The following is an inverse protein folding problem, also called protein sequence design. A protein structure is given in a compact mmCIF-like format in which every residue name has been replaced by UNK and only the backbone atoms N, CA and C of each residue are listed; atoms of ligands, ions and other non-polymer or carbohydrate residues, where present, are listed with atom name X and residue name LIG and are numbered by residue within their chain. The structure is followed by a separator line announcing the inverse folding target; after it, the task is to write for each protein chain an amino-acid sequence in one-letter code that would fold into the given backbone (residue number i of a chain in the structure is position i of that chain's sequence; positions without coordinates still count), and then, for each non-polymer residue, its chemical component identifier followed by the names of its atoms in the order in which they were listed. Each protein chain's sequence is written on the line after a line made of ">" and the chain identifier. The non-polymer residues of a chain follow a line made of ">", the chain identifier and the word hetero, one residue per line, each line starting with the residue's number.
data_IF_952169725079
#
_entry.id   IF_952169725079
#
_cell.length_a   1.000
_cell.length_b   1.000
_cell.length_c   1.000
_cell.angle_alpha   90.00
_cell.angle_beta   90.00
_cell.angle_gamma   90.00
#
_symmetry.space_group_name_H-M   'P 1'
#
loop_
_entity.id
_entity.type
_entity.pdbx_description
1 polymer ?
#
# COMPACT_ATOMS: atom_id res chain seq x y z
N UNK A 1 -7.03 -26.03 -7.15
CA UNK A 1 -6.90 -26.25 -5.82
C UNK A 1 -5.40 -26.66 -5.69
N UNK A 2 -4.51 -26.23 -4.93
CA UNK A 2 -3.29 -26.61 -4.61
C UNK A 2 -3.18 -27.58 -3.48
N UNK A 3 -2.09 -28.64 -3.49
CA UNK A 3 -1.89 -30.02 -2.77
C UNK A 3 -0.99 -29.27 -1.42
N UNK A 4 -1.11 -30.11 -0.32
CA UNK A 4 -0.40 -29.99 0.81
C UNK A 4 1.25 -29.54 0.46
N UNK A 5 1.74 -30.66 -0.49
CA UNK A 5 3.09 -30.86 -1.09
C UNK A 5 3.38 -29.44 -1.66
N UNK A 6 2.25 -28.24 -2.23
CA UNK A 6 2.85 -27.44 -3.46
C UNK A 6 3.03 -26.30 -2.30
N UNK A 7 1.96 -26.82 -1.87
CA UNK A 7 1.43 -25.36 -0.36
C UNK A 7 3.32 -25.64 0.76
N UNK A 8 3.75 -26.16 1.24
CA UNK A 8 5.08 -26.49 1.77
C UNK A 8 6.35 -26.23 1.10
N UNK A 9 6.08 -26.41 -0.28
CA UNK A 9 7.05 -26.00 -1.02
C UNK A 9 7.42 -24.31 -1.67
N UNK A 10 5.90 -23.55 -1.67
CA UNK A 10 6.00 -22.66 -1.87
C UNK A 10 3.97 -22.33 -1.29
N UNK A 11 4.62 -21.57 -0.19
CA UNK A 11 3.01 -21.01 0.58
C UNK A 11 3.04 -20.16 -0.18
N UNK A 12 2.00 -19.46 0.80
CA UNK A 12 1.01 -19.02 -0.16
C UNK A 12 1.31 -16.97 -0.14
N UNK A 13 1.55 -16.19 -0.91
CA UNK A 13 1.97 -15.32 -0.93
C UNK A 13 0.47 -14.16 -0.27
N UNK A 14 0.98 -13.28 0.44
CA UNK A 14 -0.36 -12.47 0.61
C UNK A 14 -0.27 -11.21 -0.79
N UNK A 15 -1.99 -10.52 -0.43
CA UNK A 15 -1.70 -9.57 -1.74
C UNK A 15 -1.24 -8.53 -1.10
N UNK A 16 -0.07 -8.04 -1.76
CA UNK A 16 0.30 -6.18 -1.46
C UNK A 16 -1.18 -5.32 -1.87
N UNK A 17 -1.19 -4.35 -0.81
CA UNK A 17 -1.98 -3.43 -0.66
C UNK A 17 -1.19 -2.37 -0.93
N UNK A 18 -1.92 -1.28 -1.79
CA UNK A 18 -1.59 0.13 -2.04
C UNK A 18 -2.51 0.82 -1.84
N UNK A 19 -1.69 1.62 -0.60
CA UNK A 19 -2.71 2.99 -0.04
C UNK A 19 -3.08 4.26 -1.23
N UNK A 20 -4.20 4.93 -1.12
CA UNK A 20 -4.51 5.36 -1.92
C UNK A 20 -4.22 6.92 -1.63
N UNK A 21 -3.34 7.34 -0.34
CA UNK A 21 -2.83 8.29 0.02
C UNK A 21 -1.78 8.34 0.88
N UNK A 22 -0.37 8.02 0.04
CA UNK A 22 1.19 7.54 0.40
C UNK A 22 1.33 8.95 0.76
N UNK A 23 1.34 10.46 0.26
CA UNK A 23 1.67 11.27 0.40
C UNK A 23 1.61 11.83 1.81
N UNK A 24 0.52 11.08 2.88
CA UNK A 24 0.00 11.38 4.23
C UNK A 24 1.37 10.48 5.04
N UNK A 25 1.70 9.42 4.71
CA UNK A 25 2.96 8.36 5.28
C UNK A 25 1.99 8.06 6.81
N UNK A 26 0.70 7.68 6.66
CA UNK A 26 0.32 7.22 8.09
C UNK A 26 -0.07 8.04 9.24
N UNK A 27 0.15 9.66 8.87
CA UNK A 27 -0.19 10.71 9.76
C UNK A 27 -1.75 11.10 9.27
N UNK A 28 -2.45 11.46 10.18
CA UNK A 28 -3.76 11.99 9.92
C UNK A 28 -3.71 13.08 8.73
N UNK A 29 -3.01 14.01 9.38
CA UNK A 29 -2.60 15.26 8.56
C UNK A 29 -1.23 15.29 8.19
N UNK A 30 -1.38 16.05 7.38
CA UNK A 30 -0.04 16.96 6.70
C UNK A 30 0.41 18.09 6.51
N UNK A 31 0.82 19.17 7.07
CA UNK A 31 1.36 20.56 6.87
C UNK A 31 2.26 20.72 5.19
N UNK A 32 1.81 21.50 4.30
CA UNK A 32 1.91 21.88 3.30
C UNK A 32 2.46 23.39 2.87
N UNK A 33 3.25 23.76 1.77
CA UNK A 33 2.83 25.42 1.45
C UNK A 33 2.61 25.15 -0.16
N UNK A 34 1.68 25.94 -0.60
CA UNK A 34 1.23 26.14 -1.82
C UNK A 34 2.28 26.61 -2.90
N UNK A 35 2.51 25.83 -3.64
CA UNK A 35 3.19 26.13 -4.45
C UNK A 35 2.76 27.41 -6.22
N UNK A 36 1.73 26.46 -6.60
CA UNK A 36 1.01 27.78 -7.03
C UNK A 36 -0.47 27.76 -6.95
N UNK A 37 -0.95 29.34 -6.80
CA UNK A 37 -2.52 29.76 -6.65
C UNK A 37 -3.02 30.01 -7.64
N UNK A 38 -3.97 29.72 -8.12
CA UNK A 38 -4.67 30.18 -9.14
C UNK A 38 -6.47 30.42 -8.83
N UNK A 39 -6.91 31.28 -9.02
CA UNK A 39 -8.69 31.55 -9.12
C UNK A 39 -9.03 30.60 -10.11
#
# INVERSE_FOLDING_TARGET
>A
MPTIQQLVRRGRAEKTTKTNTPALKGSPQRRGVCTRVYT
#
